data_IF_056850569223
#
_entry.id   IF_056850569223
#
_cell.length_a   1.000
_cell.length_b   1.000
_cell.length_c   1.000
_cell.angle_alpha   90.00
_cell.angle_beta   90.00
_cell.angle_gamma   90.00
#
_symmetry.space_group_name_H-M   'P 1'
#
loop_
_entity.id
_entity.type
_entity.pdbx_description
1 polymer ?
#
# COMPACT_ATOMS: atom_id res chain seq x y z
N UNK A 1 -9.40 21.09 -8.69
CA UNK A 1 -8.60 20.56 -7.79
C UNK A 1 -8.13 18.84 -8.00
N UNK A 2 -7.18 18.70 -8.24
CA UNK A 2 -6.74 16.74 -8.55
C UNK A 2 -6.87 16.31 -7.18
N UNK A 3 -7.76 15.23 -7.26
CA UNK A 3 -7.88 14.61 -5.80
C UNK A 3 -7.65 13.02 -6.37
N UNK A 4 -6.70 12.62 -5.29
CA UNK A 4 -6.03 11.07 -5.38
C UNK A 4 -6.33 10.28 -4.18
N UNK A 5 -7.44 9.21 -4.98
CA UNK A 5 -7.94 8.16 -3.77
C UNK A 5 -6.94 7.01 -3.98
N UNK A 6 -5.55 7.20 -2.94
CA UNK A 6 -4.45 6.18 -2.34
C UNK A 6 -4.61 6.16 -1.52
N UNK A 7 -4.03 4.67 -0.51
CA UNK A 7 -4.05 4.06 0.34
C UNK A 7 -2.58 4.58 1.10
N UNK A 8 -2.55 4.70 2.20
CA UNK A 8 -1.22 5.55 2.84
C UNK A 8 -0.38 3.78 2.69
N UNK A 9 1.00 4.27 2.51
CA UNK A 9 2.16 3.06 2.38
C UNK A 9 2.07 2.32 3.32
N UNK A 10 1.95 2.94 4.53
CA UNK A 10 1.47 2.10 5.94
C UNK A 10 0.48 0.64 5.34
N UNK A 11 -0.73 0.91 5.17
CA UNK A 11 -1.87 -0.05 4.57
C UNK A 11 -1.37 -0.29 3.66
N UNK A 12 -0.52 -0.41 2.89
CA UNK A 12 -0.15 -0.83 1.68
C UNK A 12 0.72 -1.97 2.46
N UNK A 13 1.98 -1.93 3.55
CA UNK A 13 2.63 -2.54 3.89
C UNK A 13 2.45 -3.74 4.83
N UNK A 14 1.17 -3.28 5.35
CA UNK A 14 0.07 -4.41 5.95
C UNK A 14 -0.47 -5.24 5.20
N UNK A 15 -0.64 -5.27 3.94
CA UNK A 15 -1.54 -6.14 2.60
C UNK A 15 -0.17 -6.52 2.71
N UNK A 16 1.30 -6.36 2.08
CA UNK A 16 2.02 -7.10 1.62
C UNK A 16 2.37 -7.89 2.99
N UNK A 17 2.34 -7.62 4.18
CA UNK A 17 2.91 -8.36 5.34
C UNK A 17 1.92 -9.45 5.86
N UNK A 18 0.64 -9.04 5.66
CA UNK A 18 -0.40 -9.50 6.24
C UNK A 18 -0.26 -9.04 8.15
N UNK A 19 0.44 -8.76 8.42
CA UNK A 19 0.89 -8.46 9.83
C UNK A 19 -0.14 -7.10 10.31
N UNK A 20 -0.19 -6.86 11.25
CA UNK A 20 -1.24 -5.66 11.69
C UNK A 20 -0.13 -4.58 11.97
N UNK A 21 -0.82 -2.49 11.49
CA UNK A 21 -0.15 -1.92 11.52
C UNK A 21 0.78 -1.14 12.58
N UNK A 22 0.80 -1.94 13.70
CA UNK A 22 1.53 -1.75 15.12
C UNK A 22 2.61 -2.73 15.26
N UNK A 23 2.88 -3.32 14.12
CA UNK A 23 3.99 -4.08 14.47
C UNK A 23 5.66 -3.63 13.73
N UNK A 24 6.43 -3.68 14.89
CA UNK A 24 7.93 -3.29 14.26
C UNK A 24 8.43 -3.90 13.15
N UNK A 25 8.23 -4.68 12.35
CA UNK A 25 8.63 -5.48 11.26
C UNK A 25 7.96 -3.81 9.88
N UNK A 26 6.87 -3.93 10.07
CA UNK A 26 6.35 -3.24 9.30
C UNK A 26 6.71 -1.59 9.34
N UNK A 27 7.21 -1.11 10.21
CA UNK A 27 7.78 0.37 10.95
C UNK A 27 8.93 0.02 9.92
N UNK A 28 9.63 -0.85 10.49
CA UNK A 28 11.24 -1.51 9.42
C UNK A 28 11.10 -1.08 7.89
N UNK A 29 10.04 -1.11 7.72
CA UNK A 29 10.39 -2.09 5.69
C UNK A 29 9.72 -0.32 5.54
N UNK A 30 8.70 0.36 6.42
CA UNK A 30 8.29 1.75 5.89
C UNK A 30 9.43 2.85 5.84
N UNK A 31 10.28 2.58 7.14
CA UNK A 31 11.55 3.84 7.45
C UNK A 31 13.06 3.20 6.63
N UNK A 32 12.71 1.75 5.71
CA UNK A 32 13.71 1.98 5.03
C UNK A 32 13.15 2.49 3.35
N UNK A 33 12.22 2.32 3.18
CA UNK A 33 11.52 3.15 1.93
C UNK A 33 11.66 4.81 2.13
N UNK A 34 11.60 4.97 3.20
CA UNK A 34 11.56 6.43 3.27
C UNK A 34 13.43 7.05 3.57
N UNK A 35 13.50 6.04 3.80
CA UNK A 35 15.25 6.60 3.61
C UNK A 35 16.12 6.39 1.94
N UNK A 36 15.24 5.49 1.54
CA UNK A 36 15.80 4.80 0.10
C UNK A 36 15.27 6.18 -1.11
N UNK A 37 13.78 6.87 -0.82
CA UNK A 37 13.53 7.13 -1.41
C UNK A 37 13.16 9.05 -1.06
N UNK A 38 12.99 9.02 0.18
CA UNK A 38 12.89 10.12 1.07
C UNK A 38 11.10 10.82 1.57
N UNK A 39 10.41 10.43 0.68
CA UNK A 39 9.37 10.37 1.07
C UNK A 39 8.07 10.08 0.60
N UNK A 40 6.81 9.69 1.72
CA UNK A 40 5.78 8.18 1.01
C UNK A 40 5.19 9.09 -0.47
N UNK A 41 4.46 10.28 -0.73
CA UNK A 41 3.88 10.97 -1.22
C UNK A 41 4.63 10.49 -2.79
N UNK A 42 6.30 10.59 -2.39
CA UNK A 42 7.50 10.10 -4.29
C UNK A 42 6.93 8.86 -4.02
N UNK A 43 6.88 7.97 -3.27
CA UNK A 43 6.99 6.57 -3.50
C UNK A 43 5.75 6.09 -3.92
N UNK A 44 4.32 6.75 -3.96
CA UNK A 44 3.26 6.37 -3.81
C UNK A 44 2.84 7.33 -5.13
N UNK A 45 3.19 8.16 -5.70
CA UNK A 45 2.71 9.30 -7.06
C UNK A 45 3.78 8.78 -8.07
N UNK A 46 4.86 9.05 -7.81
CA UNK A 46 6.05 9.54 -8.69
C UNK A 46 7.48 8.98 -8.91
N UNK A 47 8.10 7.93 -7.97
CA UNK A 47 8.65 7.12 -8.44
C UNK A 47 8.40 5.96 -9.01
N UNK A 48 8.96 5.41 -10.66
CA UNK A 48 8.75 4.34 -11.45
C UNK A 48 8.58 3.14 -10.56
N UNK A 49 8.58 1.79 -11.25
CA UNK A 49 8.29 1.01 -10.79
C UNK A 49 9.97 0.22 -11.28
N UNK A 50 10.06 0.86 -12.04
CA UNK A 50 11.97 0.15 -12.46
C UNK A 50 12.80 1.18 -11.37
N UNK A 51 12.70 2.14 -10.99
CA UNK A 51 13.49 2.78 -9.92
C UNK A 51 13.37 1.76 -8.35
N UNK A 52 11.83 1.53 -8.09
CA UNK A 52 11.87 0.72 -7.07
C UNK A 52 12.40 -0.50 -6.54
N UNK A 53 12.44 -1.48 -8.04
CA UNK A 53 12.83 -2.68 -8.35
C UNK A 53 14.61 -2.50 -8.38
N UNK A 54 15.10 -1.54 -8.56
CA UNK A 54 16.69 -0.72 -8.67
C UNK A 54 16.75 -0.93 -7.43
N UNK A 55 16.46 -0.40 -6.62
CA UNK A 55 16.36 -0.53 -5.23
C UNK A 55 16.09 -1.43 -4.30
N UNK A 56 15.69 -3.18 -4.82
CA UNK A 56 15.45 -3.97 -3.90
C UNK A 56 14.39 -4.31 -3.25
N UNK A 57 13.39 -3.04 -3.78
CA UNK A 57 11.93 -2.81 -2.99
C UNK A 57 11.23 -4.22 -3.84
N UNK A 58 10.79 -5.67 -2.49
CA UNK A 58 9.88 -6.63 -3.25
C UNK A 58 9.20 -6.22 -4.51
N UNK A 59 9.21 -7.13 -5.70
CA UNK A 59 8.16 -7.70 -6.25
C UNK A 59 6.94 -7.40 -6.24
N UNK A 60 6.51 -7.71 -4.79
CA UNK A 60 5.05 -7.60 -4.87
C UNK A 60 4.36 -6.14 -3.59
N UNK A 61 5.54 -5.77 -3.48
CA UNK A 61 5.27 -4.80 -2.45
C UNK A 61 5.31 -3.53 -3.68
N UNK A 62 6.18 -3.78 -4.62
CA UNK A 62 5.80 -2.47 -6.06
C UNK A 62 4.47 -2.79 -6.71
N UNK A 63 4.14 -3.82 -6.86
CA UNK A 63 2.78 -4.22 -7.51
C UNK A 63 2.18 -3.52 -6.86
N UNK A 64 1.60 -3.99 -5.60
CA UNK A 64 1.04 -3.39 -4.82
C UNK A 64 0.98 -1.46 -4.72
N UNK A 65 1.95 -1.02 -4.88
CA UNK A 65 2.20 0.42 -4.93
C UNK A 65 1.88 1.22 -6.49
N UNK A 66 1.83 0.04 -7.25
CA UNK A 66 1.42 0.43 -9.04
C UNK A 66 0.30 0.42 -8.83
N UNK A 67 -1.03 -0.57 -8.18
CA UNK A 67 -1.68 -0.79 -7.85
C UNK A 67 -2.69 -0.03 -7.51
N UNK A 68 -2.38 0.68 -6.77
CA UNK A 68 -2.54 2.20 -5.26
C UNK A 68 -2.65 2.52 -6.16
N UNK A 69 -1.35 3.74 -7.34
CA UNK A 69 -1.28 4.60 -7.72
C UNK A 69 -2.56 4.43 -9.05
N UNK A 70 -3.03 3.20 -9.78
CA UNK A 70 -4.26 2.66 -10.66
C UNK A 70 -5.22 2.30 -10.05
N UNK A 71 -5.46 2.91 -8.59
CA UNK A 71 -6.79 2.86 -8.03
C UNK A 71 -7.33 1.60 -8.25
N UNK A 72 -6.72 -0.12 -8.74
CA UNK A 72 -6.85 -1.29 -8.18
C UNK A 72 -7.02 -2.01 -7.19
N UNK A 73 -6.90 -1.42 -5.63
CA UNK A 73 -6.57 -2.12 -4.71
C UNK A 73 -8.03 -1.91 -4.35
N UNK A 74 -8.63 -3.22 -4.23
CA UNK A 74 -10.29 -2.96 -3.60
C UNK A 74 -10.75 -3.15 -2.03
N UNK A 75 -11.00 -1.94 -1.76
CA UNK A 75 -11.06 -1.70 -0.35
C UNK A 75 -12.67 -1.56 -0.10
N UNK A 76 -13.03 -2.52 1.03
CA UNK A 76 -14.67 -2.36 1.26
C UNK A 76 -14.22 -1.01 2.54
N UNK A 77 -15.72 -0.43 2.09
CA UNK A 77 -15.86 0.49 2.93
C UNK A 77 -16.13 0.02 3.98
N UNK A 78 -15.52 1.29 5.16
CA UNK A 78 -16.25 0.59 6.16
C UNK A 78 -17.30 1.86 6.85
N UNK A 79 -18.43 1.01 7.99
CA UNK A 79 -19.44 1.42 7.71
C UNK A 79 -19.39 1.59 9.53
N UNK A 80 -20.30 2.37 9.87
CA UNK A 80 -20.37 2.71 11.62
C UNK A 80 -19.24 3.19 12.40
N UNK A 81 -18.31 3.86 11.59
CA UNK A 81 -17.29 4.33 12.65
C UNK A 81 -16.25 2.84 12.73
N UNK A 82 -16.11 2.19 11.78
CA UNK A 82 -15.14 1.10 11.91
C UNK A 82 -14.52 1.31 10.27
N UNK A 83 -13.49 1.37 10.32
CA UNK A 83 -12.49 1.47 9.40
C UNK A 83 -12.98 0.57 7.97
N UNK A 84 -12.47 0.70 6.75
CA UNK A 84 -12.26 0.30 5.88
C UNK A 84 -11.62 -1.11 5.35
N UNK A 85 -11.55 -2.40 5.45
CA UNK A 85 -10.19 -3.11 5.05
C UNK A 85 -10.41 -3.41 3.66
N UNK A 86 -9.19 -3.84 3.74
CA UNK A 86 -8.57 -3.63 2.10
C UNK A 86 -8.56 -5.77 2.13
N UNK A 87 -9.09 -5.85 1.03
CA UNK A 87 -8.93 -7.41 0.02
C UNK A 87 -8.50 -7.74 -0.65
N UNK A 88 -7.36 -9.22 -1.06
CA UNK A 88 -6.47 -9.27 -1.66
C UNK A 88 -7.15 -10.52 -2.82
N UNK A 89 -8.76 -10.64 -2.12
CA UNK A 89 -9.03 -12.02 -3.45
C UNK A 89 -10.50 -11.75 -3.17
N UNK A 90 -11.08 -12.40 -4.26
CA UNK A 90 -12.46 -11.95 -4.48
C UNK A 90 -13.63 -12.41 -3.76
N UNK A 91 -14.19 -11.82 -3.13
CA UNK A 91 -15.40 -11.77 -2.47
C UNK A 91 -16.34 -12.96 -2.84
N UNK A 92 -16.52 -14.11 -2.29
CA UNK A 92 -17.92 -14.89 -2.21
C UNK A 92 -19.42 -14.23 -1.75
N UNK A 93 -20.12 -14.28 -2.45
CA UNK A 93 -21.50 -13.71 -1.87
C UNK A 93 -21.60 -14.62 -1.20
N UNK A 94 -21.78 -14.05 0.21
CA UNK A 94 -23.13 -15.31 0.59
C UNK A 94 -23.77 -13.85 1.01
N UNK A 95 -25.38 -14.16 1.56
CA UNK A 95 -26.34 -13.29 1.40
C UNK A 95 -26.24 -12.50 2.66
#
# INVERSE_FOLDING_TARGET
VLFHRILPLQELIVLFTGVGISAKGNWTIYNDLIEKFGNEFGILLDISRDDLLEKEVDSKLVDLIIRNREKKIRVTPGYDGVYGKAILSEQKTLF
#
